data_IF_421101772409
#
_entry.id   IF_421101772409
#
_cell.length_a   1.000
_cell.length_b   1.000
_cell.length_c   1.000
_cell.angle_alpha   90.00
_cell.angle_beta   90.00
_cell.angle_gamma   90.00
#
_symmetry.space_group_name_H-M   'P 1'
#
loop_
_entity.id
_entity.type
_entity.pdbx_description
1 polymer ?
#
# COMPACT_ATOMS: atom_id res chain seq x y z
N UNK A 1 26.93 7.91 -6.53
CA UNK A 1 26.26 6.63 -6.82
C UNK A 1 24.45 6.89 -6.20
N UNK A 2 23.53 7.18 -6.92
CA UNK A 2 22.54 6.29 -6.45
C UNK A 2 22.18 5.20 -6.17
N UNK A 3 21.55 4.90 -4.74
CA UNK A 3 21.64 3.67 -4.11
C UNK A 3 20.18 2.94 -5.20
N UNK A 4 20.56 1.51 -5.48
CA UNK A 4 19.69 0.88 -6.57
C UNK A 4 18.69 -0.14 -5.44
N UNK A 5 18.07 0.37 -4.55
CA UNK A 5 17.33 -0.42 -3.58
C UNK A 5 17.07 -1.80 -4.00
N UNK A 6 16.99 -2.93 -3.79
CA UNK A 6 15.88 -3.82 -3.92
C UNK A 6 14.79 -3.66 -3.28
N UNK A 7 14.49 -2.90 -2.12
CA UNK A 7 13.21 -3.06 -1.25
C UNK A 7 13.35 -1.68 -0.85
N UNK A 8 12.06 -1.18 -0.68
CA UNK A 8 11.62 0.20 -0.86
C UNK A 8 10.30 -0.23 0.71
N UNK A 9 10.66 0.09 1.50
CA UNK A 9 9.85 0.10 2.53
C UNK A 9 8.98 1.67 2.77
N UNK A 10 7.79 2.03 2.84
CA UNK A 10 7.33 3.25 3.25
C UNK A 10 5.89 2.93 5.08
N UNK A 11 6.29 4.12 4.93
CA UNK A 11 5.54 3.93 6.73
C UNK A 11 4.36 5.11 6.90
N UNK A 12 3.16 4.95 6.80
CA UNK A 12 2.09 6.07 6.62
C UNK A 12 2.81 7.01 5.93
N UNK A 13 2.88 7.41 4.71
CA UNK A 13 3.30 8.12 3.57
C UNK A 13 2.73 9.20 3.33
N UNK A 14 0.84 9.04 3.67
CA UNK A 14 -0.34 9.67 3.62
C UNK A 14 -0.44 10.69 4.59
N UNK A 15 -0.13 10.50 6.08
CA UNK A 15 -0.18 11.44 6.99
C UNK A 15 -0.02 12.45 7.06
N UNK A 16 -1.28 12.95 7.67
CA UNK A 16 -0.43 14.46 7.53
C UNK A 16 -0.27 15.87 6.53
N UNK A 17 -0.71 14.77 5.11
CA UNK A 17 -0.30 15.08 3.67
C UNK A 17 -1.54 15.75 3.07
N UNK A 18 -1.24 17.00 2.33
CA UNK A 18 -2.46 17.32 1.45
C UNK A 18 -3.03 16.28 0.23
N UNK A 19 -4.23 16.20 0.32
CA UNK A 19 -4.73 15.46 -0.96
C UNK A 19 -4.36 15.25 -2.66
N UNK A 20 -4.05 16.37 -2.86
CA UNK A 20 -3.24 16.66 -4.35
C UNK A 20 -1.82 16.05 -4.28
N UNK A 21 -0.73 16.29 -3.00
CA UNK A 21 0.26 15.51 -2.96
C UNK A 21 -0.03 13.72 -2.81
N UNK A 22 -0.76 13.30 -1.97
CA UNK A 22 -1.03 11.92 -1.95
C UNK A 22 -0.87 11.66 -3.54
N UNK A 23 -1.92 12.09 -4.06
CA UNK A 23 -2.10 11.77 -5.70
C UNK A 23 -0.71 11.80 -6.64
N UNK A 24 0.03 12.62 -5.87
CA UNK A 24 1.82 12.69 -6.53
C UNK A 24 2.56 11.75 -5.85
N UNK A 25 2.61 11.11 -4.70
CA UNK A 25 2.98 9.82 -4.63
C UNK A 25 2.13 8.66 -4.89
N UNK A 26 1.55 8.75 -4.85
CA UNK A 26 0.37 7.59 -5.70
C UNK A 26 1.24 7.23 -6.99
N UNK A 27 1.19 7.90 -7.66
CA UNK A 27 1.58 7.88 -9.11
C UNK A 27 3.60 7.84 -9.29
N UNK A 28 4.15 8.28 -8.15
CA UNK A 28 5.61 7.86 -8.17
C UNK A 28 5.90 6.55 -7.75
N UNK A 29 4.69 6.11 -6.57
CA UNK A 29 4.52 4.54 -6.18
C UNK A 29 4.51 3.69 -7.72
N UNK A 30 3.19 4.35 -8.27
CA UNK A 30 2.75 3.44 -10.01
C UNK A 30 3.77 3.35 -10.22
N UNK A 31 4.78 4.25 -10.70
CA UNK A 31 6.00 4.07 -11.71
C UNK A 31 6.98 3.39 -11.26
N UNK A 32 7.42 3.00 -9.67
CA UNK A 32 8.42 2.33 -9.26
C UNK A 32 7.83 0.71 -9.28
N UNK A 33 6.77 0.56 -9.35
CA UNK A 33 5.80 -1.17 -9.40
C UNK A 33 5.95 -1.20 -10.42
N UNK A 34 5.59 -0.54 -11.98
CA UNK A 34 5.43 -0.25 -13.09
C UNK A 34 6.74 -0.98 -13.61
N UNK A 35 7.94 -0.67 -13.43
CA UNK A 35 9.43 -0.62 -13.83
C UNK A 35 9.68 -2.22 -13.13
N UNK A 36 8.97 -2.63 -11.92
CA UNK A 36 9.49 -3.70 -11.69
C UNK A 36 10.86 -4.23 -11.32
N UNK A 37 11.75 -3.40 -11.01
CA UNK A 37 13.23 -3.30 -10.08
C UNK A 37 13.00 -3.33 -8.38
N UNK A 38 12.15 -2.96 -7.91
CA UNK A 38 12.20 -2.87 -6.58
C UNK A 38 10.84 -3.00 -5.93
N UNK A 39 10.73 -4.14 -5.26
CA UNK A 39 9.75 -4.79 -4.05
C UNK A 39 9.91 -3.16 -2.90
N UNK A 40 7.88 -3.57 -3.49
CA UNK A 40 7.73 -2.27 -2.32
C UNK A 40 6.63 -2.38 -1.15
N UNK A 41 7.04 -2.07 0.10
CA UNK A 41 5.94 -2.68 1.05
C UNK A 41 5.79 -1.33 1.28
N UNK A 42 4.40 -0.96 1.52
CA UNK A 42 3.39 -0.01 1.86
C UNK A 42 2.77 -0.29 3.35
N UNK A 43 3.25 0.47 4.34
CA UNK A 43 1.77 0.52 5.42
C UNK A 43 1.42 1.63 5.50
N UNK A 44 0.18 1.64 5.27
CA UNK A 44 -1.08 2.32 5.23
C UNK A 44 -2.45 2.59 5.82
N UNK A 45 -3.17 3.26 6.16
CA UNK A 45 -3.97 3.55 7.45
C UNK A 45 -5.10 3.97 6.54
N UNK A 46 -5.25 5.05 5.33
CA UNK A 46 -5.98 5.09 4.02
C UNK A 46 -6.28 4.45 3.38
N UNK A 47 -7.72 3.25 3.49
CA UNK A 47 -7.75 1.95 2.57
C UNK A 47 -7.70 2.47 1.37
N UNK A 48 -8.30 3.32 0.43
CA UNK A 48 -8.37 4.00 -0.76
C UNK A 48 -6.82 4.09 -1.65
N UNK A 49 -6.19 4.65 -0.66
CA UNK A 49 -4.85 4.73 -1.21
C UNK A 49 -3.93 3.50 -1.56
N UNK A 50 -4.09 2.84 -0.20
CA UNK A 50 -3.68 1.42 0.12
C UNK A 50 -3.94 0.56 -1.23
N UNK A 51 -5.50 0.50 -1.69
CA UNK A 51 -6.35 -0.73 -2.44
C UNK A 51 -5.84 -0.07 -3.68
N UNK A 52 -5.83 0.96 -4.05
CA UNK A 52 -5.22 1.15 -5.59
C UNK A 52 -3.90 1.01 -5.88
N UNK A 53 -2.60 1.39 -5.10
CA UNK A 53 -1.48 0.76 -5.21
C UNK A 53 -0.99 -0.91 -4.88
N UNK A 54 -1.78 -1.25 -4.04
CA UNK A 54 -1.34 -2.91 -3.74
C UNK A 54 -1.82 -4.04 -4.62
N UNK A 55 -0.86 -5.05 -4.88
CA UNK A 55 -0.68 -6.12 -5.38
C UNK A 55 -1.38 -7.31 -4.47
N UNK A 56 -1.02 -7.07 -2.95
CA UNK A 56 -0.98 -8.02 -1.80
C UNK A 56 -1.01 -7.04 -0.57
N UNK A 57 -2.06 -7.81 0.07
CA UNK A 57 -2.74 -6.90 1.22
C UNK A 57 -2.54 -7.92 2.53
N UNK A 58 -2.40 -7.19 3.68
CA UNK A 58 -2.28 -7.55 5.11
C UNK A 58 -2.99 -6.68 5.80
N UNK A 59 -4.24 -7.47 6.22
CA UNK A 59 -4.54 -6.29 7.55
C UNK A 59 -4.14 -6.99 8.64
N UNK A 60 -3.90 -6.52 9.47
CA UNK A 60 -3.59 -6.29 10.82
C UNK A 60 -4.34 -6.06 11.73
N UNK A 61 -4.71 -6.68 13.05
CA UNK A 61 -5.61 -6.32 13.88
C UNK A 61 -5.25 -6.83 15.32
N UNK A 62 -5.10 -6.31 16.23
CA UNK A 62 -4.25 -6.72 17.96
C UNK A 62 -2.82 -6.67 17.37
N UNK A 63 -2.08 -7.22 16.70
CA UNK A 63 -0.53 -7.31 16.48
C UNK A 63 -0.67 -8.94 15.59
N UNK A 64 -1.93 -9.23 15.01
CA UNK A 64 -2.05 -10.54 14.07
C UNK A 64 -2.67 -10.28 13.11
N UNK A 65 -1.99 -11.04 11.86
CA UNK A 65 -2.38 -11.03 10.23
C UNK A 65 -3.93 -11.57 10.55
N UNK A 66 -5.42 -11.03 10.41
CA UNK A 66 -6.40 -10.72 10.15
C UNK A 66 -7.12 -11.29 9.38
N UNK A 67 -6.03 -10.98 7.98
CA UNK A 67 -6.92 -11.45 6.26
C UNK A 67 -5.59 -11.37 5.70
N UNK A 68 -5.19 -11.90 4.66
CA UNK A 68 -3.92 -11.69 3.54
C UNK A 68 -5.07 -12.21 2.41
N UNK A 69 -4.40 -11.64 1.15
CA UNK A 69 -4.47 -12.06 -0.24
C UNK A 69 -4.01 -11.07 -0.87
N UNK A 70 -4.45 -11.73 -2.38
CA UNK A 70 -4.11 -10.83 -3.71
C UNK A 70 -5.13 -9.75 -3.86
N UNK A 71 -5.05 -8.90 -4.96
CA UNK A 71 -5.27 -7.86 -5.14
C UNK A 71 -7.13 -8.62 -6.08
N UNK A 72 -6.80 -9.74 -6.68
CA UNK A 72 -7.54 -10.84 -7.18
C UNK A 72 -8.49 -11.97 -6.24
N UNK A 73 -7.73 -12.07 -5.20
CA UNK A 73 -8.50 -13.11 -4.69
C UNK A 73 -9.04 -12.59 -3.60
N UNK A 74 -8.92 -11.09 -3.44
CA UNK A 74 -9.77 -10.60 -2.11
C UNK A 74 -10.73 -9.22 -2.79
N UNK A 75 -12.02 -9.39 -2.56
CA UNK A 75 -13.04 -8.03 -2.58
C UNK A 75 -12.60 -6.87 -2.35
N UNK A 76 -12.62 -5.88 -3.04
CA UNK A 76 -12.76 -4.32 -2.33
C UNK A 76 -13.60 -4.55 -0.55
N UNK A 77 -14.56 -4.92 -0.92
CA UNK A 77 -16.04 -5.18 -0.40
C UNK A 77 -15.25 -5.57 1.22
N UNK A 78 -14.75 -6.99 1.12
CA UNK A 78 -14.05 -7.94 2.63
C UNK A 78 -13.04 -7.36 2.77
N UNK A 79 -12.36 -6.77 1.81
CA UNK A 79 -10.76 -5.87 2.79
C UNK A 79 -11.37 -4.70 3.41
N UNK A 80 -12.32 -3.98 2.78
CA UNK A 80 -13.15 -2.82 3.93
C UNK A 80 -13.78 -3.14 5.13
N UNK A 81 -14.53 -4.34 5.05
CA UNK A 81 -14.58 -4.35 6.54
C UNK A 81 -14.52 -4.65 7.48
N UNK A 82 -12.90 -5.66 7.33
CA UNK A 82 -11.76 -6.22 8.20
C UNK A 82 -11.51 -4.60 8.71
N UNK A 83 -10.77 -3.84 8.02
CA UNK A 83 -10.06 -2.64 7.97
C UNK A 83 -11.00 -1.80 8.99
N UNK A 84 -12.16 -1.69 8.63
CA UNK A 84 -13.34 -0.57 9.18
C UNK A 84 -13.88 -0.82 10.74
N UNK A 85 -12.95 -1.94 11.25
CA UNK A 85 -13.54 -2.12 12.67
C UNK A 85 -12.29 -2.23 14.03
#
# INVERSE_FOLDING_TARGET
>A
MLMKPKILLLDEPTEGIQPNIIQQIGRVIAYLRARGDIAIILVEQYFDFAHDLGDRFYVLKRGTVAMEGTKVSLTREALREVVSV
#
